data_IF_745711692700
#
_entry.id   IF_745711692700
#
_cell.length_a   1.000
_cell.length_b   1.000
_cell.length_c   1.000
_cell.angle_alpha   90.00
_cell.angle_beta   90.00
_cell.angle_gamma   90.00
#
_symmetry.space_group_name_H-M   'P 1'
#
loop_
_entity.id
_entity.type
_entity.pdbx_description
1 polymer ?
#
# COMPACT_ATOMS: atom_id res chain seq x y z
N UNK A 1 -19.86 -0.50 -4.30
CA UNK A 1 -18.21 -0.89 -5.14
C UNK A 1 -17.95 -0.16 -6.45
N UNK A 2 -17.64 0.18 -6.64
CA UNK A 2 -16.91 0.41 -8.16
C UNK A 2 -16.02 0.17 -8.20
N UNK A 3 -15.41 -1.25 -8.67
CA UNK A 3 -14.59 -1.91 -9.19
C UNK A 3 -13.92 -1.20 -10.90
N UNK A 4 -13.49 -0.52 -11.04
CA UNK A 4 -12.72 -0.68 -12.13
C UNK A 4 -12.11 -1.87 -12.42
N UNK A 5 -12.89 -1.86 -13.32
CA UNK A 5 -12.38 -3.52 -14.02
C UNK A 5 -10.93 -3.57 -14.62
N UNK A 6 -10.17 -4.36 -13.64
CA UNK A 6 -8.57 -4.65 -13.73
C UNK A 6 -8.70 -5.08 -15.13
N UNK A 7 -7.66 -4.40 -15.98
CA UNK A 7 -7.49 -5.02 -17.56
C UNK A 7 -6.35 -6.48 -17.32
N UNK A 8 -6.60 -7.74 -17.62
CA UNK A 8 -6.14 -9.00 -17.15
C UNK A 8 -4.60 -9.13 -17.89
N UNK A 9 -4.48 -7.86 -18.88
CA UNK A 9 -3.04 -7.79 -19.44
C UNK A 9 -2.23 -6.51 -18.79
N UNK A 10 -3.04 -5.96 -17.75
CA UNK A 10 -2.27 -4.58 -16.91
C UNK A 10 -1.66 -5.15 -15.84
N UNK A 11 -0.86 -3.94 -15.01
CA UNK A 11 -0.70 -3.72 -13.79
C UNK A 11 -1.51 -4.19 -12.70
N UNK A 12 -1.26 -5.22 -12.05
CA UNK A 12 -2.11 -5.65 -10.78
C UNK A 12 -2.49 -4.49 -9.89
N UNK A 13 -3.45 -3.83 -9.28
CA UNK A 13 -3.85 -2.66 -9.08
C UNK A 13 -5.12 -2.54 -7.51
N UNK A 14 -5.12 -1.98 -7.06
CA UNK A 14 -6.31 -1.39 -6.21
C UNK A 14 -6.49 -0.09 -5.92
N UNK A 15 -7.45 0.43 -5.65
CA UNK A 15 -7.92 1.80 -5.95
C UNK A 15 -9.42 1.28 -4.98
N UNK A 16 -8.85 1.95 -3.41
CA UNK A 16 -9.70 2.11 -2.43
C UNK A 16 -10.44 3.50 -1.69
N UNK A 17 -11.56 3.20 -2.29
CA UNK A 17 -12.44 4.55 -2.41
C UNK A 17 -13.42 4.47 -0.95
N UNK A 18 -13.17 5.52 0.18
CA UNK A 18 -14.28 5.80 1.43
C UNK A 18 -15.17 6.44 1.23
N UNK A 19 -14.99 7.90 0.22
CA UNK A 19 -16.16 8.49 -0.18
C UNK A 19 -16.02 8.96 -1.32
N UNK A 20 -16.96 9.77 -2.10
CA UNK A 20 -16.84 9.95 -3.55
C UNK A 20 -16.20 11.79 -3.64
N UNK A 21 -16.34 12.18 -2.43
CA UNK A 21 -15.31 13.43 -2.17
C UNK A 21 -14.14 13.55 -2.14
N UNK A 22 -13.20 12.21 -2.14
CA UNK A 22 -11.94 12.15 -1.35
C UNK A 22 -11.71 11.64 -2.63
N UNK A 23 -10.05 11.72 -2.67
CA UNK A 23 -9.03 11.09 -3.93
C UNK A 23 -9.23 9.50 -2.96
N UNK A 24 -8.91 8.93 -3.95
CA UNK A 24 -8.82 6.94 -3.57
C UNK A 24 -7.01 7.43 -2.92
N UNK A 25 -7.24 5.54 -2.30
CA UNK A 25 -5.84 5.42 -2.13
C UNK A 25 -5.97 3.99 -3.50
N UNK A 26 -4.34 4.59 -4.02
CA UNK A 26 -4.31 3.61 -5.28
C UNK A 26 -2.69 3.15 -5.53
N UNK A 27 -2.41 2.03 -5.32
CA UNK A 27 -1.46 0.88 -5.27
C UNK A 27 -1.66 0.36 -6.43
N UNK A 28 -0.36 0.24 -7.26
CA UNK A 28 -0.43 -0.69 -8.38
C UNK A 28 1.26 -1.72 -8.48
N UNK A 29 1.51 -2.85 -8.92
CA UNK A 29 2.31 -3.64 -8.68
C UNK A 29 2.91 -3.33 -10.56
N UNK A 30 4.42 -3.17 -10.21
CA UNK A 30 4.93 -2.90 -11.66
C UNK A 30 5.44 -3.98 -11.91
N UNK A 31 6.69 -4.13 -11.32
CA UNK A 31 7.22 -5.32 -11.42
C UNK A 31 7.72 -6.24 -10.01
N UNK A 32 8.23 -7.77 -10.64
CA UNK A 32 8.97 -8.64 -9.68
C UNK A 32 10.08 -8.83 -9.69
N UNK A 33 11.26 -8.60 -8.96
CA UNK A 33 12.73 -8.03 -9.05
C UNK A 33 13.38 -9.83 -8.49
N UNK A 34 14.38 -9.94 -8.59
CA UNK A 34 15.07 -10.79 -8.19
C UNK A 34 14.91 -11.26 -6.56
N UNK A 35 15.04 -12.49 -6.36
CA UNK A 35 14.81 -12.84 -4.57
C UNK A 35 15.64 -11.67 -3.81
N UNK A 36 15.84 -11.37 -2.56
CA UNK A 36 16.53 -10.67 -2.40
C UNK A 36 17.33 -9.36 -2.73
N UNK A 37 16.59 -8.74 -4.13
CA UNK A 37 17.40 -7.61 -5.06
C UNK A 37 16.79 -6.25 -3.84
N UNK A 38 15.29 -6.50 -3.16
CA UNK A 38 14.49 -5.45 -2.50
C UNK A 38 15.41 -5.04 -1.49
N UNK A 39 16.20 -6.28 -0.68
CA UNK A 39 17.25 -6.04 0.73
C UNK A 39 18.31 -5.16 0.34
N UNK A 40 18.71 -5.75 -0.63
CA UNK A 40 20.54 -5.25 -0.93
C UNK A 40 20.14 -3.76 -1.73
N UNK A 41 18.39 -3.07 -2.47
CA UNK A 41 18.54 -2.35 -2.84
C UNK A 41 18.42 -0.71 -1.95
N UNK A 42 17.20 -1.38 -0.74
CA UNK A 42 17.33 -0.90 -0.12
C UNK A 42 17.79 0.18 1.34
N UNK A 43 19.46 -1.36 1.38
CA UNK A 43 20.37 -1.24 2.00
C UNK A 43 21.28 -0.25 1.35
N UNK A 44 21.58 -0.21 0.18
CA UNK A 44 22.47 0.63 -0.69
C UNK A 44 21.96 1.91 -0.87
N UNK A 45 21.11 2.61 -1.26
CA UNK A 45 20.02 3.66 -1.17
C UNK A 45 19.84 4.18 -0.02
N UNK A 46 19.95 3.36 1.47
CA UNK A 46 19.79 3.90 2.92
C UNK A 46 21.14 4.60 3.30
N UNK A 47 22.09 3.84 2.78
CA UNK A 47 23.38 4.48 2.98
C UNK A 47 23.90 5.62 2.59
N UNK A 48 23.33 5.66 1.09
CA UNK A 48 23.84 7.35 0.44
C UNK A 48 22.70 8.42 0.97
N UNK A 49 21.57 7.65 1.22
CA UNK A 49 20.02 8.73 2.19
C UNK A 49 20.80 9.20 3.34
N UNK A 50 21.18 8.44 4.18
CA UNK A 50 22.19 8.81 5.49
C UNK A 50 23.21 9.88 5.39
N UNK A 51 24.12 9.89 4.10
CA UNK A 51 24.98 10.66 3.34
C UNK A 51 23.94 12.09 2.75
N UNK A 52 23.16 12.19 2.58
CA UNK A 52 22.58 13.01 1.71
C UNK A 52 22.91 14.81 3.02
N UNK A 53 23.04 16.21 2.33
CA UNK A 53 23.42 16.72 3.30
C UNK A 53 21.83 17.36 3.91
N UNK A 54 21.03 16.99 3.19
CA UNK A 54 18.87 17.56 3.50
C UNK A 54 18.89 16.02 4.01
N UNK A 55 19.60 14.73 4.68
CA UNK A 55 19.21 13.63 5.43
C UNK A 55 18.63 14.29 6.79
N UNK A 56 17.84 13.69 7.10
CA UNK A 56 16.69 13.52 8.45
C UNK A 56 16.21 12.43 9.04
N UNK A 57 16.85 12.12 10.34
CA UNK A 57 16.73 10.75 10.59
C UNK A 57 15.72 10.84 11.76
N UNK A 58 14.15 10.51 11.50
CA UNK A 58 13.17 10.84 12.39
C UNK A 58 12.08 9.84 11.93
N UNK A 59 11.10 10.17 12.79
CA UNK A 59 9.82 9.20 12.86
C UNK A 59 9.93 8.16 12.45
N UNK A 60 10.65 6.92 12.74
CA UNK A 60 11.08 5.72 11.88
C UNK A 60 10.90 5.63 10.58
N UNK A 61 11.80 7.18 9.87
CA UNK A 61 11.22 7.08 8.31
C UNK A 61 12.10 8.54 7.98
N UNK A 62 13.70 7.57 8.39
CA UNK A 62 14.64 8.48 7.78
C UNK A 62 14.25 9.07 5.82
N UNK A 63 14.91 10.03 5.71
CA UNK A 63 14.33 10.81 4.59
C UNK A 63 15.81 12.08 4.05
N UNK A 64 15.27 12.07 2.83
CA UNK A 64 16.04 13.00 2.51
C UNK A 64 15.39 13.92 0.95
N UNK A 65 15.36 15.08 1.32
CA UNK A 65 14.80 15.60 0.09
C UNK A 65 16.20 15.91 -1.07
N UNK A 66 16.07 15.57 -1.98
CA UNK A 66 16.88 15.20 -3.15
C UNK A 66 16.69 16.17 -4.05
N UNK A 67 15.75 17.06 -3.87
CA UNK A 67 15.22 17.80 -5.21
C UNK A 67 14.23 19.37 -4.42
N UNK A 68 14.05 20.41 -4.40
CA UNK A 68 13.58 20.94 -3.59
C UNK A 68 12.47 22.20 -4.77
N UNK A 69 11.73 23.10 -4.46
CA UNK A 69 10.77 23.51 -5.12
C UNK A 69 11.77 24.68 -5.11
N UNK A 70 11.22 25.27 -6.66
CA UNK A 70 11.97 26.62 -7.13
C UNK A 70 10.41 27.65 -7.03
N UNK A 71 10.32 28.50 -5.61
CA UNK A 71 9.46 29.55 -6.07
C UNK A 71 9.56 30.91 -6.77
N UNK A 72 11.13 30.78 -7.38
CA UNK A 72 11.09 31.99 -7.93
C UNK A 72 11.07 31.32 -9.81
N UNK A 73 10.73 30.51 -9.54
CA UNK A 73 10.50 29.97 -10.99
C UNK A 73 8.45 29.44 -11.27
N UNK A 74 8.34 29.47 -10.10
CA UNK A 74 6.69 29.33 -9.67
C UNK A 74 6.57 27.50 -10.05
N UNK A 75 7.86 27.10 -9.85
CA UNK A 75 7.47 25.38 -9.45
C UNK A 75 7.38 25.25 -7.69
N UNK A 76 6.52 24.14 -7.46
CA UNK A 76 6.01 24.09 -6.07
C UNK A 76 6.40 22.31 -5.97
N UNK A 77 6.90 21.60 -6.89
CA UNK A 77 7.31 20.47 -7.30
C UNK A 77 9.00 20.34 -6.12
N UNK A 78 8.66 18.56 -5.33
CA UNK A 78 9.47 18.64 -4.45
C UNK A 78 9.91 17.40 -4.87
N UNK A 79 11.39 16.46 -4.72
CA UNK A 79 11.50 15.09 -4.22
C UNK A 79 12.04 14.83 -3.38
N UNK A 80 11.68 13.46 -2.35
CA UNK A 80 12.21 13.06 -1.51
C UNK A 80 12.47 11.71 -1.90
N UNK A 81 13.83 11.39 -1.41
CA UNK A 81 13.64 9.54 -0.68
C UNK A 81 13.22 9.38 1.12
N UNK A 82 12.68 8.21 0.93
CA UNK A 82 12.36 7.82 2.64
C UNK A 82 12.39 5.97 2.34
N UNK A 83 12.98 5.71 3.65
CA UNK A 83 12.81 4.47 4.01
C UNK A 83 12.14 4.28 5.14
N UNK A 84 11.41 2.98 5.09
CA UNK A 84 10.77 2.44 6.02
C UNK A 84 11.85 0.98 6.78
N UNK A 85 12.18 1.07 7.59
CA UNK A 85 12.46 0.03 8.44
C UNK A 85 12.00 -1.29 8.84
N UNK A 86 12.62 -2.32 9.16
CA UNK A 86 12.04 -3.69 10.07
C UNK A 86 11.13 -3.40 11.02
N UNK A 87 10.89 -2.82 11.61
CA UNK A 87 10.32 -2.05 12.61
C UNK A 87 8.64 -1.48 11.85
N UNK A 88 8.74 -1.00 10.74
CA UNK A 88 7.42 -0.05 10.23
C UNK A 88 7.61 1.24 10.15
N UNK A 89 6.86 1.95 10.65
CA UNK A 89 6.70 3.43 10.72
C UNK A 89 5.38 3.90 11.89
N UNK A 90 5.71 4.70 12.64
CA UNK A 90 4.17 4.85 12.95
C UNK A 90 3.22 5.60 12.18
N UNK A 91 1.72 5.13 12.17
CA UNK A 91 0.96 6.15 11.90
C UNK A 91 0.79 7.28 11.51
N UNK A 92 0.63 8.11 10.43
CA UNK A 92 0.60 9.48 10.37
C UNK A 92 -0.36 9.76 9.36
N UNK A 93 -0.30 10.87 8.76
CA UNK A 93 -0.58 11.69 8.13
C UNK A 93 -0.07 13.24 7.17
N UNK A 94 -0.13 13.38 5.81
CA UNK A 94 0.30 14.65 5.45
C UNK A 94 -0.98 15.38 5.39
N UNK A 95 -0.91 17.04 5.18
CA UNK A 95 -1.48 17.61 4.46
C UNK A 95 -1.88 17.71 3.07
N UNK A 96 -0.96 17.51 2.19
CA UNK A 96 -0.26 17.25 0.68
C UNK A 96 -0.57 16.25 0.76
N UNK A 97 -1.19 15.93 -0.91
CA UNK A 97 -1.45 14.19 -1.38
C UNK A 97 0.06 14.22 -1.70
N UNK A 98 -0.02 12.41 -1.91
CA UNK A 98 1.85 11.90 -2.16
C UNK A 98 1.66 10.65 -3.37
N UNK A 99 2.47 10.95 -3.88
CA UNK A 99 2.62 9.82 -5.06
C UNK A 99 4.12 8.93 -5.08
N UNK A 100 4.01 8.04 -4.92
CA UNK A 100 5.47 7.49 -4.70
C UNK A 100 5.64 6.23 -5.44
N UNK A 101 6.88 6.11 -5.95
CA UNK A 101 7.27 5.09 -6.47
C UNK A 101 8.31 3.89 -5.19
N UNK A 102 8.27 3.10 -4.73
CA UNK A 102 8.83 2.20 -4.23
C UNK A 102 9.40 0.78 -4.55
N UNK A 103 10.18 0.69 -3.85
CA UNK A 103 10.52 -1.38 -3.72
C UNK A 103 10.38 -1.72 -2.51
N UNK A 104 10.17 -3.06 -1.92
CA UNK A 104 9.56 -3.60 -1.03
C UNK A 104 10.64 -4.35 -1.04
N UNK A 105 11.24 -4.98 0.62
CA UNK A 105 11.87 -5.55 1.20
C UNK A 105 11.78 -6.80 0.52
N UNK A 106 12.51 -8.09 1.51
CA UNK A 106 12.38 -9.67 0.96
C UNK A 106 11.42 -9.94 1.68
N UNK A 107 10.65 -9.54 3.04
CA UNK A 107 9.42 -9.72 3.15
C UNK A 107 8.24 -9.60 2.76
N UNK A 108 8.41 -8.65 1.69
CA UNK A 108 7.36 -7.86 1.31
C UNK A 108 7.13 -7.09 2.22
N UNK A 109 6.00 -5.47 1.80
CA UNK A 109 5.03 -5.26 2.84
C UNK A 109 3.56 -4.81 3.16
N UNK A 110 3.05 -4.90 4.10
CA UNK A 110 2.00 -3.86 4.45
C UNK A 110 1.39 -2.83 4.06
N UNK A 111 0.63 -2.28 3.62
CA UNK A 111 0.21 -0.41 3.44
C UNK A 111 -0.88 -0.58 3.98
N UNK A 112 -0.98 0.07 5.16
CA UNK A 112 -2.45 0.27 6.03
C UNK A 112 -2.47 1.36 5.70
N UNK A 113 -3.84 1.80 5.87
CA UNK A 113 -4.67 2.96 4.88
C UNK A 113 -5.99 3.14 5.80
N UNK A 114 -6.05 4.33 6.13
CA UNK A 114 -7.76 5.12 6.82
C UNK A 114 -7.70 6.33 6.14
N UNK A 115 -9.10 6.41 5.83
CA UNK A 115 -9.60 7.91 5.84
C UNK A 115 -10.56 8.23 6.70
N UNK A 116 -10.82 8.87 7.72
CA UNK A 116 -11.73 9.27 8.37
C UNK A 116 -12.22 10.55 8.87
N UNK A 117 -13.36 11.05 9.64
CA UNK A 117 -13.39 12.73 9.60
C UNK A 117 -13.01 13.10 10.96
N UNK A 118 -12.11 13.66 11.45
CA UNK A 118 -11.39 14.00 13.04
C UNK A 118 -12.61 13.98 13.89
N UNK A 119 -13.55 14.83 13.80
CA UNK A 119 -14.58 14.87 14.88
C UNK A 119 -15.15 13.34 15.29
N UNK A 120 -15.54 12.83 13.98
CA UNK A 120 -15.99 11.44 14.25
C UNK A 120 -14.74 10.53 15.27
N UNK A 121 -13.62 10.74 14.66
CA UNK A 121 -12.88 9.75 15.41
C UNK A 121 -12.51 10.73 17.07
N UNK A 122 -12.98 11.81 17.01
CA UNK A 122 -12.66 11.82 18.10
C UNK A 122 -13.66 11.62 19.12
N UNK A 123 -15.11 11.31 18.64
CA UNK A 123 -15.94 10.99 19.16
C UNK A 123 -16.14 9.46 19.75
N UNK A 124 -15.35 8.44 18.05
CA UNK A 124 -15.43 7.04 18.61
C UNK A 124 -14.29 7.06 17.62
N UNK A 125 -13.25 6.48 18.62
CA UNK A 125 -11.87 6.11 18.02
C UNK A 125 -11.65 4.49 17.55
N UNK A 126 -12.82 4.02 17.65
CA UNK A 126 -13.11 2.55 16.77
C UNK A 126 -13.35 2.82 15.25
N UNK A 127 -13.78 4.27 14.59
CA UNK A 127 -14.21 4.58 13.00
C UNK A 127 -12.95 4.44 12.45
N UNK A 128 -11.71 4.85 13.25
CA UNK A 128 -10.30 4.24 12.59
C UNK A 128 -9.89 3.12 12.52
N UNK A 129 -10.38 1.95 13.16
CA UNK A 129 -10.40 1.11 12.83
C UNK A 129 -11.29 0.20 12.09
N UNK A 130 -12.28 0.66 11.85
CA UNK A 130 -13.32 -0.01 10.96
C UNK A 130 -13.09 0.87 9.35
N UNK A 131 -12.47 1.89 9.38
CA UNK A 131 -12.03 2.66 8.33
C UNK A 131 -10.67 2.30 7.63
N UNK A 132 -9.85 1.10 8.69
CA UNK A 132 -8.32 0.60 8.22
C UNK A 132 -8.99 -0.47 6.45
N UNK A 133 -8.26 -0.25 5.83
CA UNK A 133 -7.61 -1.21 4.74
C UNK A 133 -5.86 -1.30 4.64
N UNK A 134 -5.99 -2.51 4.21
CA UNK A 134 -4.17 -3.38 4.31
C UNK A 134 -4.54 -3.22 2.59
N UNK A 135 -3.48 -3.27 1.82
CA UNK A 135 -2.66 -3.90 0.59
C UNK A 135 -1.44 -4.04 0.89
N UNK A 136 -1.57 -5.72 0.70
CA UNK A 136 0.03 -6.65 0.50
C UNK A 136 0.53 -6.80 -0.33
N UNK A 137 1.89 -5.90 -0.65
CA UNK A 137 2.72 -5.41 -1.65
C UNK A 137 3.68 -6.82 -1.44
N UNK A 138 3.82 -7.82 -2.66
CA UNK A 138 5.05 -8.95 -2.31
C UNK A 138 6.49 -8.56 -2.40
N UNK A 139 7.03 -9.75 -1.54
CA UNK A 139 8.64 -9.63 -1.43
C UNK A 139 9.22 -8.83 -2.78
N UNK A 140 9.93 -7.97 -3.08
CA UNK A 140 11.23 -7.90 -3.38
C UNK A 140 10.47 -7.36 -4.77
N UNK A 141 9.57 -6.44 -4.69
CA UNK A 141 8.19 -5.96 -5.68
C UNK A 141 8.80 -4.06 -5.86
N UNK A 142 8.68 -3.83 -6.97
CA UNK A 142 8.53 -2.14 -7.96
C UNK A 142 6.83 -2.10 -7.96
N UNK A 143 6.93 -0.72 -6.96
CA UNK A 143 5.40 -0.19 -7.01
C UNK A 143 4.97 0.80 -6.59
N UNK A 144 3.63 1.30 -7.31
CA UNK A 144 3.80 3.17 -6.99
C UNK A 144 2.42 3.06 -6.33
N UNK A 145 2.49 4.31 -5.52
CA UNK A 145 1.12 4.44 -4.41
C UNK A 145 0.91 5.94 -4.70
N UNK A 146 -0.50 6.08 -4.75
CA UNK A 146 -0.69 7.63 -4.90
C UNK A 146 -2.01 7.42 -3.96
N UNK A 147 -2.15 8.41 -3.08
CA UNK A 147 -3.19 8.97 -2.11
C UNK A 147 -3.04 10.57 -1.61
N UNK A 148 -4.67 10.93 -1.37
CA UNK A 148 -4.96 12.37 -1.15
C UNK A 148 -4.17 12.85 0.53
N UNK A 149 -4.41 14.08 0.24
CA UNK A 149 -4.08 14.41 1.58
C UNK A 149 -5.04 14.19 2.54
N UNK A 150 -4.93 13.92 4.29
CA UNK A 150 -5.34 13.51 5.15
C UNK A 150 -5.46 11.79 5.25
N UNK A 151 -5.21 11.26 4.53
CA UNK A 151 -4.79 9.73 4.52
C UNK A 151 -4.24 9.12 5.58
N UNK A 152 -4.41 9.09 6.63
CA UNK A 152 -4.03 7.82 7.73
C UNK A 152 -3.31 6.88 7.14
N UNK A 153 -2.01 7.01 6.90
CA UNK A 153 -0.96 5.59 6.82
C UNK A 153 -0.05 4.98 7.75
N UNK A 154 -0.07 3.32 7.70
CA UNK A 154 1.43 2.88 8.26
C UNK A 154 1.86 1.82 6.93
N UNK A 155 3.18 1.60 7.33
CA UNK A 155 4.22 0.84 6.40
C UNK A 155 5.06 -0.17 7.14
N UNK A 156 4.48 -0.99 7.14
CA UNK A 156 5.43 -2.54 7.87
C UNK A 156 5.63 -3.55 7.01
N UNK A 157 6.52 -4.47 7.22
CA UNK A 157 7.08 -5.24 6.58
C UNK A 157 5.83 -6.36 6.54
N UNK A 158 5.96 -7.42 5.80
CA UNK A 158 4.83 -8.53 5.77
C UNK A 158 5.23 -9.68 6.99
N UNK A 159 6.33 -9.93 6.72
CA UNK A 159 6.91 -11.02 7.76
C UNK A 159 8.08 -10.56 8.33
N UNK A 160 8.42 -10.42 9.94
CA UNK A 160 9.41 -10.63 10.64
C UNK A 160 9.98 -9.28 10.74
N UNK A 161 10.88 -9.28 11.80
CA UNK A 161 11.88 -7.80 12.21
C UNK A 161 12.92 -7.96 11.30
N UNK A 162 12.97 -9.10 10.51
CA UNK A 162 14.70 -9.20 9.62
C UNK A 162 14.27 -8.30 8.29
N UNK A 163 13.41 -7.83 7.56
CA UNK A 163 13.80 -7.23 6.48
C UNK A 163 12.88 -6.09 6.54
N UNK A 164 13.15 -4.95 5.70
CA UNK A 164 12.92 -3.40 5.68
C UNK A 164 11.53 -3.62 4.90
N UNK A 165 10.54 -2.89 5.57
CA UNK A 165 9.66 -2.87 4.45
C UNK A 165 9.86 -2.18 3.23
N UNK A 166 10.06 -0.95 3.29
CA UNK A 166 10.50 -0.47 1.66
C UNK A 166 11.42 0.97 1.44
N UNK A 167 12.15 0.93 0.70
CA UNK A 167 12.32 2.64 -0.23
C UNK A 167 11.88 3.14 -1.15
N UNK A 168 11.34 4.53 -1.03
CA UNK A 168 10.59 5.13 -1.87
C UNK A 168 11.21 6.21 -2.48
N UNK A 169 10.59 6.74 -3.84
CA UNK A 169 11.17 8.00 -3.99
C UNK A 169 9.06 8.78 -3.94
N UNK A 170 9.67 9.80 -3.19
CA UNK A 170 8.55 10.27 -2.90
C UNK A 170 7.92 11.45 -3.89
N UNK A 171 6.88 11.81 -5.05
CA UNK A 171 6.91 13.22 -5.74
C UNK A 171 6.39 14.13 -4.93
N UNK A 172 6.47 15.13 -4.24
CA UNK A 172 5.49 16.19 -3.75
C UNK A 172 5.12 17.26 -5.20
N UNK A 173 3.82 17.21 -5.56
CA UNK A 173 3.70 18.02 -7.19
C UNK A 173 3.22 19.32 -6.75
N UNK A 174 3.53 19.77 -5.28
CA UNK A 174 2.63 20.66 -4.55
C UNK A 174 3.00 20.99 -3.06
N UNK A 175 4.60 21.33 -2.67
CA UNK A 175 4.44 21.44 -0.96
C UNK A 175 3.44 22.09 -0.08
N UNK A 176 2.52 23.01 -1.04
CA UNK A 176 1.81 23.80 -0.49
C UNK A 176 0.70 23.50 -0.33
N UNK A 177 0.17 22.21 -0.40
CA UNK A 177 -0.83 21.63 -1.11
C UNK A 177 -1.59 21.19 0.22
N UNK A 178 -2.74 21.18 0.52
CA UNK A 178 -3.69 21.15 1.87
C UNK A 178 -3.51 22.05 2.66
N UNK A 179 -4.39 21.88 4.42
CA UNK A 179 -4.14 22.42 4.84
C UNK A 179 -3.16 22.18 5.72
N UNK A 180 -2.32 23.77 5.62
CA UNK A 180 -0.83 24.14 6.57
C UNK A 180 -1.20 25.10 7.67
N UNK A 181 -0.43 24.82 8.52
CA UNK A 181 -0.32 26.01 9.46
C UNK A 181 0.64 26.99 8.86
N UNK A 182 0.33 28.83 9.62
CA UNK A 182 1.45 29.60 8.93
C UNK A 182 2.50 29.29 9.01
N UNK A 183 3.61 28.67 9.81
CA UNK A 183 4.46 28.03 10.11
C UNK A 183 4.86 27.06 9.89
N UNK A 184 4.22 26.10 9.24
CA UNK A 184 4.58 25.32 7.70
C UNK A 184 4.55 25.68 6.65
N UNK A 185 3.76 26.80 6.03
CA UNK A 185 3.63 27.10 4.83
C UNK A 185 4.87 28.44 4.62
N UNK A 186 5.40 28.79 5.73
CA UNK A 186 6.59 29.40 5.76
C UNK A 186 7.91 28.89 6.12
N UNK A 187 7.85 27.65 6.19
CA UNK A 187 8.73 26.75 6.32
C UNK A 187 9.03 26.06 4.91
N UNK A 188 7.43 25.78 4.64
CA UNK A 188 7.85 25.59 2.68
C UNK A 188 8.30 26.17 1.64
N UNK A 189 7.56 27.65 1.95
CA UNK A 189 7.82 28.66 0.99
C UNK A 189 9.45 29.08 0.92
N UNK A 190 10.30 28.66 2.19
CA UNK A 190 11.50 28.74 2.70
C UNK A 190 12.51 27.83 2.10
N UNK A 191 11.95 26.72 1.88
CA UNK A 191 12.70 25.21 1.03
C UNK A 191 12.79 24.87 2.55
N UNK A 192 13.02 25.14 3.82
CA UNK A 192 12.97 24.36 5.12
C UNK A 192 12.18 23.60 5.92
N UNK A 193 11.29 23.07 4.55
CA UNK A 193 10.02 21.81 5.35
C UNK A 193 10.82 20.88 4.98
N UNK A 194 11.00 19.71 5.72
CA UNK A 194 10.66 17.83 5.31
C UNK A 194 9.96 17.24 5.52
N UNK A 195 10.38 15.81 5.24
CA UNK A 195 9.15 15.21 5.88
C UNK A 195 8.20 15.18 7.10
N UNK A 196 9.14 15.00 8.12
CA UNK A 196 8.90 15.39 9.84
C UNK A 196 8.29 16.22 9.81
N UNK A 197 8.40 17.83 9.77
CA UNK A 197 7.70 18.89 9.70
C UNK A 197 6.48 18.57 9.25
N UNK A 198 6.19 18.00 7.77
CA UNK A 198 4.65 18.16 7.43
C UNK A 198 4.13 17.10 7.76
N UNK A 199 4.38 15.89 8.86
CA UNK A 199 3.66 14.91 9.46
C UNK A 199 2.93 15.03 10.20
N UNK A 200 1.66 14.61 10.31
CA UNK A 200 0.55 14.59 11.51
C UNK A 200 0.76 13.11 12.29
N UNK A 201 1.38 12.88 13.50
CA UNK A 201 0.92 11.41 14.22
C UNK A 201 -0.03 11.49 14.57
N UNK A 202 -0.71 10.26 14.64
CA UNK A 202 -1.98 9.46 14.69
C UNK A 202 -1.96 10.06 16.31
N UNK A 203 -3.58 10.41 16.34
CA UNK A 203 -4.00 11.18 18.01
C UNK A 203 -3.90 9.62 18.62
N UNK A 204 -3.62 10.09 20.45
CA UNK A 204 -3.16 8.68 21.29
C UNK A 204 -4.67 8.24 21.56
N UNK A 205 -5.70 8.67 21.42
CA UNK A 205 -6.94 8.10 21.30
C UNK A 205 -6.65 7.45 20.16
N UNK A 206 -6.89 7.19 19.09
CA UNK A 206 -7.03 6.34 18.35
C UNK A 206 -5.72 5.32 18.22
N UNK A 207 -4.06 5.64 18.64
CA UNK A 207 -3.06 5.50 18.67
C UNK A 207 -3.52 3.93 19.92
N UNK A 208 -4.27 4.94 20.93
CA UNK A 208 -4.55 3.38 22.04
C UNK A 208 -5.62 2.55 21.58
N UNK A 209 -6.54 2.81 20.72
CA UNK A 209 -7.40 2.08 20.14
C UNK A 209 -6.42 1.10 19.05
N UNK A 210 -5.96 1.15 18.33
CA UNK A 210 -4.75 0.28 17.39
C UNK A 210 -4.48 -0.33 18.01
N UNK A 211 -3.23 -0.06 19.08
CA UNK A 211 -2.69 -0.95 19.84
C UNK A 211 -3.22 -1.70 20.58
N UNK A 212 -4.55 -1.50 21.33
CA UNK A 212 -5.66 -2.63 21.90
C UNK A 212 -6.39 -3.97 20.75
N UNK A 213 -6.10 -3.41 19.45
CA UNK A 213 -7.04 -4.07 18.62
C UNK A 213 -6.29 -5.73 18.17
N UNK A 214 -5.53 -6.04 18.95
CA UNK A 214 -4.56 -7.35 17.97
C UNK A 214 -5.14 -8.27 17.53
N UNK A 215 -6.36 -8.89 18.48
CA UNK A 215 -7.09 -10.03 17.62
C UNK A 215 -8.49 -9.30 16.64
N UNK A 216 -8.50 -7.78 16.40
CA UNK A 216 -9.22 -7.55 14.88
C UNK A 216 -8.54 -7.31 14.19
N UNK A 217 -6.91 -6.82 14.16
CA UNK A 217 -5.96 -7.00 13.24
C UNK A 217 -6.61 -7.80 11.79
N UNK A 218 -6.60 -9.08 12.30
CA UNK A 218 -6.68 -9.87 11.25
C UNK A 218 -7.93 -10.25 10.30
N UNK A 219 -9.21 -9.20 10.86
CA UNK A 219 -10.13 -9.47 10.70
C UNK A 219 -10.24 -7.80 9.66
N UNK A 220 -9.19 -7.03 9.33
CA UNK A 220 -9.40 -5.88 8.38
C UNK A 220 -9.13 -6.14 6.93
N UNK A 221 -9.95 -5.55 6.24
CA UNK A 221 -10.07 -5.48 4.62
C UNK A 221 -8.99 -5.86 4.19
N UNK A 222 -8.07 -6.36 4.07
CA UNK A 222 -6.81 -7.47 2.74
C UNK A 222 -7.09 -7.04 1.79
N UNK A 223 -6.16 -6.39 0.71
CA UNK A 223 -6.18 -7.14 -0.97
C UNK A 223 -4.82 -7.20 -0.98
N UNK A 224 -4.22 -8.22 -1.48
CA UNK A 224 -3.16 -8.82 -1.64
C UNK A 224 -2.93 -8.42 -3.16
N UNK A 225 -2.05 -7.71 -3.72
CA UNK A 225 -1.59 -7.86 -4.87
C UNK A 225 -0.49 -8.99 -5.44
N UNK A 226 -0.53 -9.50 -6.45
CA UNK A 226 0.38 -10.16 -6.94
C UNK A 226 0.48 -10.39 -8.55
N UNK A 227 1.57 -10.44 -8.92
CA UNK A 227 2.01 -10.16 -10.62
C UNK A 227 1.92 -12.18 -10.81
N UNK A 228 0.31 -12.44 -11.23
CA UNK A 228 0.16 -13.38 -11.70
C UNK A 228 -0.51 -13.24 -13.42
N UNK A 229 -0.63 -13.61 -14.44
CA UNK A 229 -1.19 -14.06 -15.57
C UNK A 229 -2.74 -14.30 -14.94
N UNK A 230 -3.95 -14.03 -15.76
CA UNK A 230 -5.24 -15.31 -15.03
C UNK A 230 -5.10 -15.83 -15.62
N UNK A 231 -5.28 -16.66 -14.63
CA UNK A 231 -5.23 -17.88 -15.56
C UNK A 231 -6.82 -18.19 -16.18
N UNK A 232 -6.73 -18.56 -17.50
CA UNK A 232 -7.81 -18.73 -18.17
C UNK A 232 -8.40 -19.94 -17.40
N UNK A 233 -9.66 -19.61 -17.00
CA UNK A 233 -10.25 -20.68 -17.12
C UNK A 233 -10.38 -21.26 -18.06
N UNK A 234 -10.09 -22.30 -17.76
CA UNK A 234 -10.21 -23.72 -19.16
C UNK A 234 -12.05 -24.17 -18.83
N UNK A 235 -13.02 -24.01 -19.76
CA UNK A 235 -13.93 -24.47 -20.09
C UNK A 235 -14.35 -25.60 -19.73
N UNK A 236 -14.71 -25.96 -17.97
CA UNK A 236 -15.26 -26.95 -18.17
C UNK A 236 -16.27 -27.70 -19.20
N UNK A 237 -15.37 -28.62 -19.81
CA UNK A 237 -15.86 -29.52 -21.16
C UNK A 237 -17.71 -29.81 -20.73
N UNK A 238 -18.14 -29.07 -21.60
CA UNK A 238 -20.11 -29.69 -21.17
C UNK A 238 -20.46 -31.46 -21.69
N UNK A 239 -19.28 -32.40 -22.27
CA UNK A 239 -19.38 -33.23 -22.93
C UNK A 239 -19.07 -34.51 -22.01
N UNK A 240 -18.97 -34.53 -20.60
CA UNK A 240 -19.87 -35.09 -19.73
C UNK A 240 -21.25 -35.44 -19.00
N UNK A 241 -21.54 -35.42 -20.47
CA UNK A 241 -23.51 -35.37 -20.28
C UNK A 241 -23.87 -36.05 -21.12
N UNK A 242 -23.30 -37.51 -21.22
CA UNK A 242 -24.11 -38.43 -21.94
C UNK A 242 -24.57 -39.72 -20.77
N UNK A 243 -26.19 -39.19 -21.60
CA UNK A 243 -27.38 -40.35 -21.42
C UNK A 243 -27.05 -41.59 -21.36
N UNK A 244 -28.01 -41.60 -20.06
CA UNK A 244 -28.33 -43.17 -19.63
C UNK A 244 -30.10 -43.20 -20.67
N UNK A 245 -29.93 -43.64 -22.06
CA UNK A 245 -31.26 -44.09 -22.44
C UNK A 245 -31.79 -45.32 -22.14
N UNK A 246 -32.88 -45.91 -21.83
CA UNK A 246 -32.86 -47.05 -21.65
C UNK A 246 -33.10 -48.09 -22.44
N UNK A 247 -33.19 -49.45 -22.49
CA UNK A 247 -34.40 -50.57 -23.14
C UNK A 247 -33.62 -51.26 -23.30
N UNK A 248 -33.55 -52.60 -23.10
CA UNK A 248 -33.63 -53.49 -24.14
C UNK A 248 -32.58 -54.83 -23.64
N UNK A 249 -33.45 -55.69 -22.71
CA UNK A 249 -33.35 -57.03 -22.45
C UNK A 249 -33.75 -58.44 -24.30
N UNK A 250 -33.22 -59.08 -24.00
CA UNK A 250 -33.43 -60.25 -23.16
C UNK A 250 -32.36 -61.48 -23.03
N UNK A 251 -32.24 -62.27 -22.03
CA UNK A 251 -31.49 -63.39 -21.41
C UNK A 251 -31.44 -64.30 -22.76
N UNK A 252 -30.08 -65.24 -23.04
CA UNK A 252 -30.64 -66.77 -22.80
C UNK A 252 -28.89 -67.26 -23.20
N UNK A 253 -29.02 -68.55 -22.80
CA UNK A 253 -27.83 -69.74 -22.81
C UNK A 253 -26.87 -69.16 -21.46
N UNK A 254 -27.79 -70.74 -20.68
CA UNK A 254 -26.84 -71.96 -20.28
C UNK A 254 -24.92 -72.10 -20.83
N UNK A 255 -24.75 -73.09 -19.75
CA UNK A 255 -24.69 -73.88 -18.30
C UNK A 255 -23.36 -74.52 -18.16
N UNK A 256 -23.58 -75.38 -17.28
CA UNK A 256 -22.24 -76.21 -16.68
C UNK A 256 -21.24 -74.99 -16.17
N UNK A 257 -21.20 -75.61 -14.60
CA UNK A 257 -21.13 -76.98 -13.84
C UNK A 257 -21.34 -76.93 -12.35
N UNK A 258 -22.09 -77.95 -11.70
CA UNK A 258 -21.92 -78.13 -10.41
C UNK A 258 -23.81 -78.51 -10.39
#
# INVERSE_FOLDING_TARGET
>A
MSTAALHPDSFPSVCLRWSADRLPVEVMLIDQLEPGAGDRLIATAGLRQSRHPAFVDALDEPSARLASMHPELADPTSVYSFLVGPTGHPFHRHAGHRAFTAVSGSAGAQLRFAVTDDDACAADPQAFLRALRIVEVPADALFVVRFGGGTWHQFVPSDGAAHPALFALSFHSNELGGTLTEKQQDAVRGNRADIPALTELLPAPMQRAWSAASDARDSIPTTRLTLGRPVRATPRDPSTCMRKTSGGHPANRRGAVG
#
